data_IF_583032145107
#
_entry.id   IF_583032145107
#
_cell.length_a   1.000
_cell.length_b   1.000
_cell.length_c   1.000
_cell.angle_alpha   90.00
_cell.angle_beta   90.00
_cell.angle_gamma   90.00
#
_symmetry.space_group_name_H-M   'P 1'
#
loop_
_entity.id
_entity.type
_entity.pdbx_description
1 polymer ?
#
# COMPACT_ATOMS: atom_id res chain seq x y z
N UNK A 1 -9.72 -1.31 12.37
CA UNK A 1 -10.03 -0.23 11.26
C UNK A 1 -10.74 -1.44 10.44
N UNK A 2 -11.96 -0.39 9.20
CA UNK A 2 -12.54 -1.75 8.68
C UNK A 2 -11.58 -1.63 7.29
N UNK A 3 -12.05 -2.39 6.10
CA UNK A 3 -10.94 -2.72 4.98
C UNK A 3 -11.20 -1.18 4.37
N UNK A 4 -12.65 -0.45 4.29
CA UNK A 4 -12.51 1.03 3.31
C UNK A 4 -11.53 1.97 4.42
N UNK A 5 -11.49 1.99 5.53
CA UNK A 5 -10.76 2.82 6.26
C UNK A 5 -9.16 2.46 6.22
N UNK A 6 -9.14 1.31 6.25
CA UNK A 6 -7.45 0.95 6.38
C UNK A 6 -7.40 1.19 4.54
N UNK A 7 -7.61 0.95 3.49
CA UNK A 7 -7.09 1.30 2.13
C UNK A 7 -7.33 2.88 2.03
N UNK A 8 -8.08 3.58 2.54
CA UNK A 8 -7.98 5.21 2.83
C UNK A 8 -7.13 5.39 3.51
N UNK A 9 -6.51 4.82 4.67
CA UNK A 9 -5.35 5.52 5.42
C UNK A 9 -3.84 4.85 4.89
N UNK A 10 -4.04 3.78 4.44
CA UNK A 10 -2.64 3.02 3.88
C UNK A 10 -2.60 4.18 2.39
N UNK A 11 -3.35 4.55 1.81
CA UNK A 11 -3.54 5.24 0.31
C UNK A 11 -2.67 6.55 0.48
N UNK A 12 -2.86 7.17 1.69
CA UNK A 12 -2.42 8.68 2.13
C UNK A 12 -0.89 8.09 2.71
N UNK A 13 -0.56 7.00 3.42
CA UNK A 13 0.90 6.60 3.74
C UNK A 13 1.54 6.67 2.11
N UNK A 14 1.02 6.17 1.40
CA UNK A 14 1.38 5.51 -0.08
C UNK A 14 1.91 6.41 -0.67
N UNK A 15 0.92 7.86 -0.73
CA UNK A 15 0.96 9.00 -1.67
C UNK A 15 2.61 9.82 -0.80
N UNK A 16 2.98 9.76 0.40
CA UNK A 16 4.01 10.23 0.64
C UNK A 16 5.38 9.45 0.79
N UNK A 17 5.29 7.92 1.20
CA UNK A 17 5.95 6.72 0.83
C UNK A 17 6.59 7.12 -0.62
N UNK A 18 5.85 7.03 -1.64
CA UNK A 18 6.19 7.14 -3.58
C UNK A 18 6.84 8.72 -3.71
N UNK A 19 6.72 9.55 -3.24
CA UNK A 19 7.74 10.72 -3.40
C UNK A 19 9.30 10.38 -3.22
N UNK A 20 9.07 9.96 -2.27
CA UNK A 20 11.09 9.23 -1.96
C UNK A 20 11.15 7.87 -2.68
N UNK A 21 10.66 7.22 -2.82
CA UNK A 21 10.59 5.54 -3.92
C UNK A 21 10.13 5.70 -5.47
N UNK A 22 10.05 6.79 -6.21
CA UNK A 22 9.57 6.88 -7.31
C UNK A 22 10.09 5.65 -8.33
N UNK A 23 11.41 5.61 -8.10
CA UNK A 23 11.89 4.82 -8.85
C UNK A 23 12.44 3.19 -8.25
N UNK A 24 11.83 2.62 -7.57
CA UNK A 24 11.86 1.62 -6.71
C UNK A 24 11.32 0.65 -7.53
N UNK A 25 12.05 -0.35 -7.88
CA UNK A 25 11.54 -1.91 -8.65
C UNK A 25 10.56 -2.52 -6.97
N UNK A 26 9.17 -3.30 -8.06
CA UNK A 26 8.84 -4.18 -6.95
C UNK A 26 7.82 -3.38 -6.06
N UNK A 27 7.36 -2.00 -6.30
CA UNK A 27 6.60 -1.21 -5.52
C UNK A 27 5.68 -1.46 -4.03
N UNK A 28 4.74 -2.65 -4.92
CA UNK A 28 3.89 -3.83 -4.42
C UNK A 28 4.50 -3.99 -3.01
N UNK A 29 5.70 -4.97 -3.07
CA UNK A 29 6.49 -5.40 -2.36
C UNK A 29 6.97 -4.71 -1.35
N UNK A 30 7.93 -3.45 -2.03
CA UNK A 30 8.58 -2.60 -1.37
C UNK A 30 7.46 -1.56 -0.19
N UNK A 31 6.39 -1.86 -0.85
CA UNK A 31 5.04 -0.93 0.14
C UNK A 31 4.85 -1.85 1.24
N UNK A 32 4.70 -3.08 0.55
CA UNK A 32 3.99 -4.10 1.99
C UNK A 32 5.52 -4.11 2.93
N UNK A 33 6.43 -4.53 2.49
CA UNK A 33 7.58 -4.01 3.45
C UNK A 33 7.46 -3.14 4.25
N UNK A 34 7.23 -2.01 4.13
CA UNK A 34 7.52 -0.82 4.54
C UNK A 34 6.20 -0.76 5.71
N UNK A 35 5.00 -1.12 4.86
CA UNK A 35 3.67 -1.04 6.08
C UNK A 35 3.80 -2.13 7.14
N UNK A 36 4.45 -3.42 6.85
CA UNK A 36 4.56 -4.25 7.56
C UNK A 36 5.15 -3.93 9.13
N UNK A 37 5.92 -2.72 9.12
CA UNK A 37 7.03 -2.88 10.03
C UNK A 37 6.39 -1.66 10.51
N UNK A 38 4.99 -0.87 10.37
CA UNK A 38 4.32 0.38 11.03
C UNK A 38 3.97 0.01 12.63
N UNK A 39 3.81 0.68 13.25
CA UNK A 39 3.25 0.75 14.37
C UNK A 39 1.52 -0.29 14.67
N UNK A 40 0.94 0.49 14.22
CA UNK A 40 -0.04 0.40 13.83
C UNK A 40 -1.06 -0.55 12.75
N UNK A 41 0.37 -1.40 11.94
CA UNK A 41 -0.36 -2.45 11.32
C UNK A 41 -1.38 -3.63 12.14
N UNK A 42 -1.26 -4.11 13.31
CA UNK A 42 -1.88 -5.08 13.12
C UNK A 42 -3.82 -4.30 13.80
N UNK A 43 -3.82 -3.12 13.68
CA UNK A 43 -5.07 -2.53 13.19
C UNK A 43 -5.69 -2.66 12.45
N UNK A 44 -4.94 -2.57 10.87
CA UNK A 44 -5.37 -2.53 9.57
C UNK A 44 -6.02 -4.66 9.21
N UNK A 45 -6.75 -3.88 8.34
CA UNK A 45 -8.01 -4.89 7.98
C UNK A 45 -7.30 -5.16 6.34
N UNK A 46 -7.23 -5.92 5.74
CA UNK A 46 -7.15 -6.25 4.17
C UNK A 46 -8.55 -6.94 3.68
N UNK A 47 -9.24 -7.64 4.68
CA UNK A 47 -10.44 -8.45 3.80
C UNK A 47 -9.91 -9.99 4.01
N UNK A 48 -10.44 -10.53 2.83
CA UNK A 48 -10.97 -11.83 2.73
C UNK A 48 -9.33 -12.22 2.00
N UNK A 49 -8.56 -11.41 1.27
CA UNK A 49 -6.81 -12.07 0.89
C UNK A 49 -6.29 -11.61 1.97
N UNK A 50 -4.88 -11.94 1.91
CA UNK A 50 -3.90 -12.14 2.35
C UNK A 50 -3.51 -10.42 2.47
N UNK A 51 -2.75 -9.58 3.29
CA UNK A 51 -2.41 -8.55 4.11
C UNK A 51 -1.51 -7.57 2.79
N UNK A 52 -0.63 -9.14 1.87
CA UNK A 52 0.55 -8.69 0.72
C UNK A 52 -0.66 -9.06 -0.56
N UNK A 53 -1.22 -9.59 -1.00
CA UNK A 53 -2.06 -9.94 -1.99
C UNK A 53 -3.37 -8.90 -2.52
N UNK A 54 -3.81 -7.91 -1.17
CA UNK A 54 -4.37 -6.82 -0.89
C UNK A 54 -3.76 -5.56 -1.25
N UNK A 55 -2.84 -5.46 -0.10
CA UNK A 55 -1.55 -3.90 -0.86
C UNK A 55 -1.26 -4.15 -2.12
N UNK A 56 -0.86 -5.29 -2.98
CA UNK A 56 -0.06 -5.39 -3.94
C UNK A 56 -1.42 -5.05 -4.76
N UNK A 57 -2.61 -5.20 -4.52
CA UNK A 57 -3.77 -4.76 -5.80
C UNK A 57 -4.02 -3.33 -5.87
N UNK A 58 -3.89 -2.62 -4.52
CA UNK A 58 -4.02 -1.45 -4.01
C UNK A 58 -3.20 -0.46 -4.52
N UNK A 59 -1.23 -0.78 -4.72
CA UNK A 59 -0.56 -0.40 -5.14
C UNK A 59 -0.49 0.06 -6.98
N UNK A 60 -0.89 -1.14 -7.14
CA UNK A 60 -1.31 -1.20 -8.61
C UNK A 60 -2.34 -0.64 -8.89
N UNK A 61 -3.29 0.20 -8.45
CA UNK A 61 -4.62 0.71 -8.34
C UNK A 61 -4.15 2.26 -8.40
N UNK A 62 -3.27 2.49 -7.48
CA UNK A 62 -3.11 3.71 -7.20
C UNK A 62 -1.29 4.45 -8.47
N UNK A 63 -1.11 3.06 -8.26
CA UNK A 63 0.05 4.00 -9.93
C UNK A 63 -0.47 4.23 -11.02
N UNK A 64 -1.10 2.91 -11.24
CA UNK A 64 -2.60 3.72 -12.59
C UNK A 64 -2.51 4.89 -12.13
N UNK A 65 -3.74 5.36 -11.17
CA UNK A 65 -3.98 6.42 -11.01
C UNK A 65 -3.25 7.74 -10.87
N UNK A 66 -2.00 7.57 -10.42
CA UNK A 66 -0.69 8.56 -10.87
C UNK A 66 0.13 8.60 -12.10
N UNK A 67 -0.47 7.90 -12.84
CA UNK A 67 0.29 7.74 -14.03
C UNK A 67 1.90 6.74 -13.79
N UNK A 68 2.37 6.29 -12.80
CA UNK A 68 3.25 5.19 -12.36
C UNK A 68 3.43 4.33 -13.23
N UNK A 69 3.74 4.24 -14.60
CA UNK A 69 4.42 2.93 -15.42
C UNK A 69 5.17 2.25 -14.30
N UNK A 70 4.68 1.03 -13.40
CA UNK A 70 5.82 -0.48 -13.21
C UNK A 70 6.33 -0.53 -14.23
#
# INVERSE_FOLDING_TARGET
MTKTETKRHLHGIYLEWIKENMDTSEKELSFYGYIFHLPDFSTFRFGAASDYQQTAMWVREWNEQLGINS
#
